data_IF_616606171788
#
_entry.id   IF_616606171788
#
_cell.length_a   1.000
_cell.length_b   1.000
_cell.length_c   1.000
_cell.angle_alpha   90.00
_cell.angle_beta   90.00
_cell.angle_gamma   90.00
#
_symmetry.space_group_name_H-M   'P 1'
#
loop_
_entity.id
_entity.type
_entity.pdbx_description
1 polymer ?
#
# COMPACT_ATOMS: atom_id res chain seq x y z
N UNK A 1 7.82 15.98 -24.60
CA UNK A 1 8.67 16.64 -23.94
C UNK A 1 7.92 17.88 -23.56
N UNK A 2 7.71 17.65 -22.77
CA UNK A 2 8.15 19.17 -21.45
C UNK A 2 8.08 18.34 -19.82
N UNK A 3 9.48 18.47 -19.44
CA UNK A 3 9.57 18.07 -18.22
C UNK A 3 9.20 19.40 -17.37
N UNK A 4 7.96 19.01 -16.89
CA UNK A 4 7.39 19.63 -15.62
C UNK A 4 8.01 19.77 -14.22
N UNK A 5 9.09 20.56 -13.97
CA UNK A 5 9.88 20.53 -12.50
C UNK A 5 8.66 21.39 -11.91
N UNK A 6 7.93 20.55 -10.74
CA UNK A 6 7.06 21.59 -9.79
C UNK A 6 8.15 21.92 -8.73
N UNK A 7 8.74 22.80 -8.52
CA UNK A 7 9.64 23.63 -7.17
C UNK A 7 8.07 23.70 -6.52
N UNK A 8 7.74 22.58 -5.51
CA UNK A 8 7.27 22.90 -3.96
C UNK A 8 8.57 23.56 -3.31
N UNK A 9 8.54 24.57 -3.04
CA UNK A 9 9.40 25.08 -1.90
C UNK A 9 8.25 25.14 -1.10
N UNK A 10 8.06 24.35 0.56
CA UNK A 10 7.23 24.57 1.51
C UNK A 10 7.65 23.91 2.41
N UNK A 11 8.77 24.33 3.14
CA UNK A 11 9.26 23.87 4.61
C UNK A 11 8.29 23.41 5.84
N UNK A 12 7.98 21.85 5.77
CA UNK A 12 7.94 21.15 6.89
C UNK A 12 8.56 20.45 7.37
N UNK A 13 9.20 21.30 8.80
CA UNK A 13 10.07 20.61 9.49
C UNK A 13 9.08 19.54 10.86
N UNK A 14 8.82 18.25 10.06
CA UNK A 14 8.06 17.63 10.86
C UNK A 14 8.78 16.98 12.16
N UNK A 15 8.64 17.47 13.10
CA UNK A 15 8.55 17.09 14.75
C UNK A 15 7.86 15.84 14.73
N UNK A 16 7.94 14.58 14.68
CA UNK A 16 7.54 13.55 14.82
C UNK A 16 7.96 13.13 16.14
N UNK A 17 7.01 13.69 17.42
CA UNK A 17 7.29 12.91 18.48
C UNK A 17 6.24 13.99 18.92
N UNK A 18 5.40 12.34 19.82
CA UNK A 18 4.23 12.77 20.79
C UNK A 18 2.69 13.00 20.70
N UNK A 19 2.23 11.72 19.98
CA UNK A 19 0.57 11.79 19.91
C UNK A 19 -0.16 10.74 20.37
N UNK A 20 -1.33 10.15 20.53
CA UNK A 20 -1.21 9.04 21.24
C UNK A 20 -2.35 7.95 20.11
N UNK A 21 -2.18 6.52 20.62
CA UNK A 21 -2.59 5.81 19.88
C UNK A 21 -4.31 5.85 19.75
N UNK A 22 -4.65 6.32 17.98
CA UNK A 22 -5.89 6.37 17.77
C UNK A 22 -6.14 5.06 16.93
N UNK A 23 -7.36 4.54 16.87
CA UNK A 23 -7.38 3.24 16.45
C UNK A 23 -7.69 4.40 14.67
N UNK A 24 -7.49 3.23 13.82
CA UNK A 24 -7.85 3.70 12.43
C UNK A 24 -9.34 3.51 12.56
N UNK A 25 -9.74 4.49 11.24
CA UNK A 25 -11.39 5.11 11.33
C UNK A 25 -11.65 3.56 10.38
N UNK A 26 -12.65 3.41 10.92
CA UNK A 26 -13.49 2.34 10.79
C UNK A 26 -14.24 2.96 9.26
N UNK A 27 -13.80 2.72 8.40
CA UNK A 27 -15.05 2.60 7.15
C UNK A 27 -16.29 2.51 7.02
N UNK A 28 -17.34 3.29 7.66
CA UNK A 28 -18.67 2.84 7.71
C UNK A 28 -19.20 2.89 6.12
N UNK A 29 -19.41 1.59 5.63
CA UNK A 29 -20.05 1.62 4.88
C UNK A 29 -21.92 1.90 5.16
N UNK A 30 -21.94 2.81 4.53
CA UNK A 30 -23.48 3.29 4.58
C UNK A 30 -23.92 2.47 2.91
N UNK A 31 -24.67 1.53 2.74
CA UNK A 31 -25.41 0.90 1.96
C UNK A 31 -24.97 -0.75 1.71
N UNK A 32 -25.78 -1.30 2.55
CA UNK A 32 -25.91 -2.91 2.27
C UNK A 32 -26.68 -3.11 0.96
N UNK A 33 -26.51 -3.53 -0.05
CA UNK A 33 -27.78 -4.14 -1.07
C UNK A 33 -27.08 -5.58 -1.09
N UNK A 34 -28.47 -6.82 -0.79
CA UNK A 34 -28.05 -7.92 -0.73
C UNK A 34 -27.64 -8.86 -1.57
N UNK A 35 -26.53 -9.59 -1.32
CA UNK A 35 -26.40 -10.37 -2.47
C UNK A 35 -27.03 -11.13 -3.24
N UNK A 36 -26.16 -11.44 -4.22
CA UNK A 36 -26.07 -12.16 -5.37
C UNK A 36 -24.78 -12.98 -5.99
N UNK A 37 -24.82 -13.81 -6.10
CA UNK A 37 -23.59 -15.05 -5.73
C UNK A 37 -22.63 -14.47 -7.20
N UNK A 38 -21.29 -13.84 -6.49
CA UNK A 38 -20.40 -13.40 -7.33
C UNK A 38 -19.59 -14.54 -7.52
N UNK A 39 -18.41 -14.69 -8.33
CA UNK A 39 -16.93 -15.08 -7.88
C UNK A 39 -15.97 -13.75 -7.52
N UNK A 40 -16.63 -14.14 -5.82
CA UNK A 40 -15.81 -12.84 -5.08
C UNK A 40 -14.05 -13.77 -5.25
N UNK A 41 -13.76 -12.39 -5.61
CA UNK A 41 -12.07 -12.86 -4.98
C UNK A 41 -12.00 -12.66 -3.51
N UNK A 42 -12.35 -13.72 -2.85
CA UNK A 42 -12.14 -14.10 -1.34
C UNK A 42 -11.16 -12.77 -0.51
N UNK A 43 -11.74 -11.90 -0.07
CA UNK A 43 -10.77 -10.78 1.03
C UNK A 43 -10.84 -12.04 2.27
N UNK A 44 -10.06 -12.31 2.77
CA UNK A 44 -10.07 -12.57 4.28
C UNK A 44 -8.21 -13.03 3.89
N UNK A 45 -7.46 -11.88 4.21
CA UNK A 45 -5.84 -11.85 4.18
C UNK A 45 -5.69 -12.74 6.42
N UNK A 46 -5.54 -13.88 6.02
CA UNK A 46 -4.37 -14.03 7.16
C UNK A 46 -3.09 -13.61 6.79
N UNK A 47 -2.43 -13.17 8.25
CA UNK A 47 -0.93 -12.47 7.88
C UNK A 47 -0.19 -13.83 7.16
N UNK A 48 0.90 -13.24 6.50
CA UNK A 48 1.51 -14.55 6.01
C UNK A 48 2.76 -14.38 7.24
N UNK A 49 2.91 -14.88 7.49
CA UNK A 49 3.83 -15.43 8.70
C UNK A 49 5.33 -15.85 8.35
N UNK A 50 6.16 -14.78 8.77
CA UNK A 50 7.49 -15.18 7.94
C UNK A 50 8.17 -15.89 8.81
N UNK A 51 8.98 -16.39 8.50
CA UNK A 51 10.41 -17.44 9.23
C UNK A 51 11.58 -17.11 9.24
N UNK A 52 11.93 -17.04 10.69
CA UNK A 52 13.59 -16.86 10.91
C UNK A 52 14.43 -17.78 9.74
N UNK A 53 15.48 -17.00 8.96
CA UNK A 53 16.26 -18.15 8.37
C UNK A 53 17.79 -17.84 9.09
N UNK A 54 18.36 -18.86 9.71
CA UNK A 54 19.73 -19.12 9.96
C UNK A 54 20.85 -18.68 8.97
N UNK A 55 21.96 -17.81 9.40
CA UNK A 55 22.98 -17.46 8.80
C UNK A 55 23.78 -18.21 7.49
N UNK A 56 23.46 -19.72 8.75
CA UNK A 56 23.96 -20.65 7.55
C UNK A 56 23.50 -21.11 5.87
N UNK A 57 22.48 -21.24 6.22
CA UNK A 57 21.21 -21.26 5.16
C UNK A 57 21.20 -19.89 4.27
N UNK A 58 21.13 -19.00 4.38
CA UNK A 58 21.56 -17.84 3.53
C UNK A 58 22.47 -17.60 2.72
N UNK A 59 23.80 -18.85 2.93
CA UNK A 59 25.25 -18.58 1.64
C UNK A 59 26.13 -17.26 2.39
N UNK A 60 25.89 -16.46 3.26
CA UNK A 60 27.02 -16.29 4.51
C UNK A 60 27.64 -16.91 4.87
N UNK A 61 28.82 -17.36 4.46
CA UNK A 61 30.24 -18.05 5.12
C UNK A 61 30.12 -17.42 5.84
N UNK A 62 29.97 -17.71 7.20
CA UNK A 62 30.89 -16.81 8.17
C UNK A 62 32.34 -17.59 8.53
N UNK A 63 33.60 -17.57 8.71
CA UNK A 63 34.49 -18.14 9.36
C UNK A 63 34.07 -18.36 10.70
N UNK A 64 34.43 -19.85 11.14
CA UNK A 64 34.43 -20.11 12.58
C UNK A 64 32.72 -20.68 12.91
N UNK A 65 32.77 -20.77 14.22
CA UNK A 65 31.16 -21.37 14.59
C UNK A 65 30.44 -20.45 15.00
N UNK A 66 30.13 -19.13 14.72
CA UNK A 66 29.52 -17.96 14.96
C UNK A 66 29.34 -17.98 16.87
N UNK A 67 30.15 -18.74 17.17
CA UNK A 67 30.36 -17.96 18.84
C UNK A 67 30.07 -16.99 19.53
N UNK A 68 31.24 -16.56 18.61
CA UNK A 68 31.89 -14.66 19.59
C UNK A 68 30.76 -13.63 19.46
N UNK A 69 30.27 -13.01 20.24
CA UNK A 69 29.04 -11.99 20.05
C UNK A 69 29.38 -10.65 18.99
N UNK A 70 28.79 -10.52 18.61
CA UNK A 70 28.98 -9.36 17.38
C UNK A 70 28.03 -8.00 17.57
N UNK A 71 28.69 -7.11 17.44
CA UNK A 71 27.59 -5.66 17.33
C UNK A 71 26.84 -5.44 16.51
N UNK A 72 27.30 -6.05 15.05
CA UNK A 72 26.52 -5.77 13.79
C UNK A 72 26.09 -7.33 13.27
N UNK A 73 25.37 -7.29 13.17
CA UNK A 73 23.70 -8.39 12.50
C UNK A 73 23.40 -8.24 11.55
N UNK A 74 23.06 -9.15 10.68
CA UNK A 74 21.97 -9.59 9.56
C UNK A 74 21.23 -10.56 10.04
N UNK A 75 19.97 -10.50 10.30
CA UNK A 75 19.05 -11.30 10.65
C UNK A 75 17.98 -11.14 9.35
N UNK A 76 17.62 -12.51 8.63
CA UNK A 76 16.77 -12.79 7.52
C UNK A 76 15.24 -13.45 8.07
N UNK A 77 14.15 -12.72 6.94
CA UNK A 77 13.01 -13.90 7.28
C UNK A 77 12.73 -13.95 5.55
N UNK A 78 12.12 -15.25 5.82
CA UNK A 78 11.57 -16.18 4.04
C UNK A 78 10.28 -16.46 4.43
N UNK A 79 9.34 -16.75 3.32
CA UNK A 79 7.74 -17.05 3.40
C UNK A 79 7.94 -18.51 3.56
N UNK A 80 6.89 -19.45 3.65
CA UNK A 80 6.81 -20.68 3.66
C UNK A 80 7.37 -21.37 2.62
N UNK A 81 7.62 -20.77 1.07
CA UNK A 81 8.31 -21.40 0.29
C UNK A 81 9.61 -21.24 0.45
N UNK A 82 10.44 -20.88 1.24
CA UNK A 82 12.07 -20.43 1.13
C UNK A 82 12.43 -19.37 0.57
N UNK A 83 11.51 -18.32 0.14
CA UNK A 83 12.16 -17.31 -0.38
C UNK A 83 12.23 -16.45 0.61
N UNK A 84 13.70 -15.83 0.37
CA UNK A 84 13.71 -14.31 0.95
C UNK A 84 12.72 -13.30 1.04
N UNK A 85 12.49 -13.04 2.12
CA UNK A 85 11.17 -11.41 2.09
C UNK A 85 11.96 -10.17 2.87
N UNK A 86 12.42 -10.61 3.97
CA UNK A 86 12.87 -9.28 4.77
C UNK A 86 14.50 -9.08 4.97
N UNK A 87 15.48 -8.26 4.94
CA UNK A 87 16.33 -8.41 5.74
C UNK A 87 16.18 -7.16 6.67
N UNK A 88 16.95 -7.55 8.26
CA UNK A 88 16.78 -6.80 9.18
C UNK A 88 18.32 -6.73 9.35
N UNK A 89 19.20 -5.82 9.40
CA UNK A 89 20.56 -4.84 9.69
C UNK A 89 20.50 -4.31 11.14
N UNK A 90 20.80 -4.80 11.85
CA UNK A 90 20.94 -4.08 13.53
C UNK A 90 22.62 -3.80 13.81
N UNK A 91 22.57 -2.94 14.66
CA UNK A 91 23.81 -2.56 15.42
C UNK A 91 22.98 -2.39 16.86
N UNK A 92 23.84 -3.42 17.23
CA UNK A 92 23.35 -3.36 18.59
C UNK A 92 23.81 -2.81 20.08
N UNK A 93 23.15 -2.28 20.93
CA UNK A 93 24.00 -1.82 22.03
C UNK A 93 24.65 -2.11 23.26
N UNK A 94 24.42 -3.46 23.00
CA UNK A 94 25.62 -4.88 23.86
C UNK A 94 25.76 -5.71 22.81
N UNK A 95 27.04 -6.36 22.70
CA UNK A 95 27.47 -7.48 21.62
C UNK A 95 26.32 -8.60 21.39
N UNK A 96 25.92 -9.17 20.51
CA UNK A 96 24.90 -10.29 20.77
C UNK A 96 25.32 -11.38 19.82
N UNK A 97 24.95 -12.52 20.38
CA UNK A 97 25.26 -14.35 19.72
C UNK A 97 23.80 -14.47 19.24
N UNK A 98 23.25 -14.69 18.21
CA UNK A 98 22.40 -14.98 17.27
C UNK A 98 22.50 -17.16 17.46
N UNK A 99 22.09 -17.83 18.60
CA UNK A 99 21.94 -19.01 18.81
C UNK A 99 21.57 -20.09 17.98
N UNK A 100 20.84 -19.05 17.05
CA UNK A 100 20.30 -20.36 15.50
C UNK A 100 21.16 -20.40 14.83
N UNK A 101 22.73 -19.45 14.48
CA UNK A 101 23.38 -19.40 13.67
C UNK A 101 24.52 -20.07 14.05
N UNK A 102 24.61 -20.64 15.48
CA UNK A 102 25.80 -21.45 15.61
C UNK A 102 25.41 -23.55 15.73
N UNK A 103 25.68 -24.02 14.97
CA UNK A 103 25.47 -24.98 14.24
C UNK A 103 25.85 -26.43 15.69
N UNK A 104 26.37 -26.19 16.07
CA UNK A 104 26.72 -26.84 17.40
C UNK A 104 25.60 -26.82 18.53
N UNK A 105 25.20 -25.62 18.77
CA UNK A 105 23.98 -26.03 19.63
C UNK A 105 22.55 -26.59 19.30
N UNK A 106 22.42 -27.77 20.31
CA UNK A 106 21.40 -28.75 19.89
C UNK A 106 19.84 -28.35 20.48
N UNK A 107 20.05 -27.61 21.62
CA UNK A 107 18.55 -26.81 22.22
C UNK A 107 19.07 -26.12 22.66
N UNK A 108 17.63 -24.95 22.95
CA UNK A 108 17.86 -23.73 23.51
C UNK A 108 16.48 -23.55 24.47
N UNK A 109 16.46 -23.75 25.66
CA UNK A 109 15.24 -23.92 26.60
C UNK A 109 15.11 -22.69 27.38
N UNK A 110 13.86 -21.45 27.49
CA UNK A 110 13.85 -20.84 28.14
C UNK A 110 12.89 -20.96 29.22
N UNK A 111 13.22 -20.51 30.66
CA UNK A 111 12.36 -20.28 32.04
C UNK A 111 11.96 -18.96 31.99
N UNK A 112 10.58 -18.78 31.36
CA UNK A 112 9.72 -17.86 31.72
C UNK A 112 10.69 -16.54 30.84
N UNK A 113 10.72 -15.02 31.38
CA UNK A 113 11.53 -14.25 30.49
C UNK A 113 12.59 -14.12 31.47
N UNK A 114 13.33 -14.45 31.97
CA UNK A 114 14.41 -14.47 33.28
C UNK A 114 15.57 -15.35 33.06
N UNK A 115 15.61 -16.16 32.09
CA UNK A 115 16.87 -17.74 31.43
C UNK A 115 16.59 -18.01 30.82
N UNK A 116 17.85 -18.51 30.02
CA UNK A 116 18.00 -18.92 28.81
C UNK A 116 19.63 -20.15 29.13
N UNK A 117 18.77 -21.19 28.61
CA UNK A 117 19.62 -22.78 28.81
C UNK A 117 20.13 -22.77 27.24
N UNK A 118 21.39 -22.94 26.68
CA UNK A 118 22.25 -22.78 25.55
C UNK A 118 22.35 -24.65 25.90
N UNK A 119 22.73 -25.45 25.01
CA UNK A 119 22.69 -26.61 25.16
C UNK A 119 23.35 -26.80 23.74
N UNK A 120 24.80 -27.58 23.87
CA UNK A 120 25.81 -28.00 23.39
C UNK A 120 25.84 -29.87 22.52
N UNK A 121 26.12 -30.24 21.29
CA UNK A 121 25.89 -31.10 20.95
C UNK A 121 27.57 -31.51 20.93
N UNK A 122 28.71 -30.15 20.79
CA UNK A 122 29.54 -30.40 20.50
C UNK A 122 31.20 -29.65 21.68
N UNK A 123 32.02 -30.07 22.55
CA UNK A 123 32.72 -29.64 23.62
C UNK A 123 33.89 -28.42 23.38
N UNK A 124 33.97 -28.49 21.90
CA UNK A 124 34.99 -27.31 21.44
C UNK A 124 34.08 -26.43 21.34
N UNK A 125 32.67 -26.50 20.81
CA UNK A 125 32.00 -24.93 20.53
C UNK A 125 31.32 -24.21 21.87
N UNK A 126 31.34 -25.93 23.10
CA UNK A 126 30.48 -25.24 24.07
C UNK A 126 31.78 -24.85 25.11
N UNK A 127 33.05 -25.06 25.27
CA UNK A 127 34.19 -24.59 25.70
C UNK A 127 34.40 -23.48 25.33
N UNK A 128 34.48 -22.87 23.72
CA UNK A 128 34.85 -21.54 23.09
C UNK A 128 33.86 -20.69 23.54
N UNK A 129 32.34 -20.93 23.51
CA UNK A 129 31.73 -20.41 23.75
C UNK A 129 31.26 -19.70 25.07
N UNK A 130 31.42 -20.85 26.19
CA UNK A 130 31.56 -20.17 27.77
C UNK A 130 32.98 -19.07 27.66
N UNK A 131 34.35 -19.40 26.78
CA UNK A 131 35.31 -18.73 27.30
C UNK A 131 35.27 -16.98 26.63
N UNK A 132 34.23 -17.30 25.72
CA UNK A 132 34.02 -15.93 24.41
C UNK A 132 32.99 -14.92 25.42
N UNK A 133 31.78 -15.83 25.71
CA UNK A 133 31.08 -15.19 26.73
C UNK A 133 31.21 -14.48 27.80
N UNK A 134 31.80 -15.21 28.89
CA UNK A 134 32.65 -15.18 30.02
C UNK A 134 33.26 -13.82 30.02
N UNK A 135 34.44 -13.74 29.10
CA UNK A 135 35.03 -12.78 29.34
C UNK A 135 34.74 -11.71 28.01
N UNK A 136 33.34 -11.48 28.33
CA UNK A 136 32.43 -9.84 27.83
C UNK A 136 32.31 -9.26 29.36
N UNK A 137 33.04 -8.16 29.33
CA UNK A 137 33.15 -7.31 30.33
C UNK A 137 31.85 -6.73 30.89
N UNK A 138 31.18 -6.79 30.19
CA UNK A 138 29.54 -6.16 30.15
C UNK A 138 29.15 -7.18 29.90
N UNK A 139 27.24 -6.77 30.12
CA UNK A 139 26.34 -7.55 29.15
C UNK A 139 26.32 -7.56 27.88
N UNK A 140 25.31 -8.50 27.26
CA UNK A 140 25.37 -9.12 25.78
C UNK A 140 23.90 -9.71 25.57
N UNK A 141 23.71 -9.72 24.17
CA UNK A 141 22.31 -10.23 24.03
C UNK A 141 22.42 -11.60 23.53
N UNK A 142 21.36 -12.30 23.91
CA UNK A 142 21.25 -13.91 23.11
C UNK A 142 19.93 -13.39 22.28
N UNK A 143 20.11 -13.90 20.86
CA UNK A 143 18.92 -13.83 20.12
C UNK A 143 18.53 -15.44 20.09
N UNK A 144 17.21 -15.65 19.98
CA UNK A 144 16.83 -17.06 19.55
C UNK A 144 15.24 -17.00 18.68
N UNK A 145 14.99 -17.88 17.85
CA UNK A 145 13.60 -18.19 17.73
C UNK A 145 13.16 -19.79 18.22
N UNK A 146 14.25 -20.62 18.47
CA UNK A 146 13.59 -21.88 19.05
C UNK A 146 11.95 -22.44 19.00
N UNK A 147 11.55 -22.10 18.13
CA UNK A 147 10.06 -22.91 17.61
C UNK A 147 9.34 -22.84 18.83
N UNK A 148 9.09 -21.59 19.03
CA UNK A 148 8.33 -20.85 20.29
C UNK A 148 8.62 -21.70 21.59
N UNK A 149 9.78 -21.86 22.00
CA UNK A 149 9.82 -22.69 22.96
C UNK A 149 10.40 -21.28 24.32
N UNK A 150 10.74 -20.28 23.52
CA UNK A 150 11.10 -18.80 24.01
C UNK A 150 10.19 -18.23 24.19
N UNK A 151 9.34 -17.93 22.77
CA UNK A 151 8.66 -17.06 22.43
C UNK A 151 7.09 -17.72 21.63
N UNK A 152 6.56 -16.90 20.44
CA UNK A 152 5.80 -17.80 19.34
C UNK A 152 6.38 -18.62 18.24
N UNK A 153 6.00 -19.22 17.42
CA UNK A 153 6.82 -20.39 17.12
C UNK A 153 7.82 -19.78 15.76
N UNK A 154 7.28 -18.01 15.49
CA UNK A 154 8.05 -17.58 14.33
C UNK A 154 8.81 -16.29 14.69
N UNK A 155 8.93 -15.89 15.63
CA UNK A 155 9.60 -14.69 16.51
C UNK A 155 10.92 -14.90 17.28
N UNK A 156 11.69 -14.04 17.04
CA UNK A 156 13.12 -14.65 16.83
C UNK A 156 12.92 -13.17 18.66
N UNK A 157 13.45 -13.48 19.31
CA UNK A 157 13.42 -12.69 20.97
C UNK A 157 14.91 -12.61 21.35
N UNK A 158 14.73 -11.53 22.14
CA UNK A 158 16.39 -10.80 22.53
C UNK A 158 16.13 -11.20 24.12
N UNK A 159 17.45 -11.41 24.51
CA UNK A 159 17.58 -11.74 26.19
C UNK A 159 19.05 -10.75 26.82
N UNK A 160 18.71 -10.10 27.19
CA UNK A 160 19.87 -9.29 28.02
C UNK A 160 20.51 -10.30 29.04
N UNK A 161 21.75 -10.49 28.96
CA UNK A 161 22.01 -10.99 30.32
C UNK A 161 23.79 -10.44 30.73
N UNK A 162 23.82 -10.29 31.76
CA UNK A 162 25.37 -10.06 32.27
C UNK A 162 26.16 -11.60 31.77
N UNK A 163 27.72 -11.21 31.64
CA UNK A 163 28.75 -12.45 31.41
C UNK A 163 28.92 -13.16 32.90
N UNK A 164 28.68 -11.78 34.12
CA UNK A 164 28.53 -13.13 35.35
C UNK A 164 27.74 -13.30 35.85
N UNK A 165 26.79 -13.54 34.50
CA UNK A 165 25.82 -14.37 35.62
C UNK A 165 25.30 -15.72 34.22
N UNK A 166 26.37 -16.18 33.88
CA UNK A 166 26.54 -17.38 33.63
C UNK A 166 26.92 -18.39 34.32
N UNK A 167 26.43 -19.74 34.52
CA UNK A 167 26.25 -20.76 34.80
C UNK A 167 26.93 -21.88 33.96
N UNK A 168 27.96 -23.29 34.04
CA UNK A 168 28.42 -23.84 33.01
C UNK A 168 28.06 -25.23 33.99
N UNK A 169 27.56 -25.95 33.25
CA UNK A 169 27.67 -27.68 33.19
C UNK A 169 27.89 -28.78 31.94
N UNK A 170 29.25 -28.71 32.86
CA UNK A 170 29.81 -29.59 31.57
C UNK A 170 29.43 -30.60 31.92
N UNK A 171 28.67 -31.77 32.57
CA UNK A 171 28.05 -33.05 32.00
C UNK A 171 26.98 -32.65 31.07
N UNK A 172 26.61 -31.90 30.80
CA UNK A 172 25.90 -32.31 29.60
C UNK A 172 25.93 -31.01 28.65
N UNK A 173 27.04 -30.40 28.46
CA UNK A 173 27.58 -28.78 27.67
C UNK A 173 26.54 -28.31 27.45
N UNK A 174 25.81 -27.23 28.64
CA UNK A 174 24.77 -26.54 28.92
C UNK A 174 25.72 -25.22 29.38
N UNK A 175 25.08 -24.63 28.60
CA UNK A 175 25.48 -22.87 29.57
C UNK A 175 23.92 -22.18 30.14
N UNK A 176 23.86 -21.63 31.15
CA UNK A 176 22.69 -21.19 31.55
C UNK A 176 22.88 -19.70 31.80
N UNK A 177 22.01 -18.56 31.44
CA UNK A 177 23.28 -17.48 31.44
C UNK A 177 21.44 -17.07 32.34
N UNK A 178 21.28 -15.56 33.10
CA UNK A 178 20.14 -15.60 34.16
C UNK A 178 19.93 -13.80 33.18
N UNK A 179 19.14 -14.22 32.14
CA UNK A 179 18.72 -12.60 31.14
C UNK A 179 17.61 -12.60 31.06
N UNK A 180 17.08 -11.32 30.85
CA UNK A 180 16.02 -10.38 30.76
C UNK A 180 15.28 -10.34 29.52
N UNK A 181 14.28 -10.59 29.33
CA UNK A 181 13.48 -11.02 27.57
C UNK A 181 13.62 -9.17 27.47
N UNK A 182 13.99 -8.84 26.39
CA UNK A 182 13.90 -7.40 26.04
C UNK A 182 13.17 -7.41 24.25
N UNK A 183 12.90 -5.80 24.00
CA UNK A 183 12.43 -5.55 22.44
C UNK A 183 14.12 -5.34 21.79
N UNK A 184 13.61 -5.71 20.40
CA UNK A 184 14.83 -4.91 19.36
C UNK A 184 14.90 -3.64 19.73
N UNK A 185 13.81 -2.38 20.08
CA UNK A 185 14.20 -1.27 20.20
C UNK A 185 15.25 -0.77 21.48
N UNK A 186 14.82 -1.62 22.59
CA UNK A 186 15.88 -1.52 23.74
C UNK A 186 16.96 -2.24 23.46
N UNK A 187 17.01 -2.96 22.60
CA UNK A 187 18.94 -3.94 22.16
C UNK A 187 19.52 -3.26 21.09
N UNK A 188 18.97 -2.42 20.44
CA UNK A 188 19.61 -2.15 19.12
C UNK A 188 19.94 -0.51 19.38
N UNK A 189 20.95 0.11 18.75
CA UNK A 189 21.20 1.67 18.34
C UNK A 189 20.69 1.90 16.75
N UNK A 190 20.68 0.85 15.93
CA UNK A 190 20.49 1.27 14.45
C UNK A 190 19.75 -0.26 14.49
N UNK A 191 18.18 0.13 13.79
CA UNK A 191 17.65 -0.81 12.81
C UNK A 191 17.41 -0.49 11.66
N UNK A 192 18.08 -1.56 10.73
CA UNK A 192 17.90 -1.03 9.06
C UNK A 192 16.91 -2.44 8.44
N UNK A 193 15.86 -1.34 7.73
CA UNK A 193 15.38 -2.70 7.24
C UNK A 193 15.05 -2.67 5.83
N UNK A 194 15.15 -3.66 4.81
CA UNK A 194 15.07 -3.78 3.53
C UNK A 194 14.56 -4.87 3.03
N UNK A 195 13.06 -4.37 2.25
CA UNK A 195 12.15 -5.19 1.82
C UNK A 195 12.53 -5.45 0.47
N UNK A 196 13.89 -5.95 0.13
CA UNK A 196 14.49 -6.47 -1.36
C UNK A 196 14.36 -7.53 -1.26
N UNK A 197 13.57 -8.11 -2.21
CA UNK A 197 13.18 -9.67 -2.84
C UNK A 197 14.36 -10.80 -2.28
N UNK A 198 13.65 -12.14 -1.88
CA UNK A 198 14.16 -13.68 -2.64
C UNK A 198 13.18 -14.00 -3.86
N UNK A 199 13.92 -14.35 -4.12
CA UNK A 199 13.24 -15.02 -5.81
C UNK A 199 12.32 -16.11 -5.32
N UNK A 200 11.05 -15.48 -5.63
CA UNK A 200 9.43 -16.78 -6.41
C UNK A 200 8.56 -16.10 -6.47
N UNK A 201 7.71 -16.32 -6.87
CA UNK A 201 6.15 -16.04 -7.15
C UNK A 201 5.56 -16.36 -5.96
N UNK A 202 5.16 -15.41 -5.26
CA UNK A 202 3.31 -16.76 -4.47
C UNK A 202 2.69 -16.62 -5.12
N UNK A 203 2.37 -17.80 -6.37
CA UNK A 203 0.87 -17.87 -7.20
C UNK A 203 -0.45 -18.02 -6.66
N UNK A 204 -0.56 -17.91 -5.60
CA UNK A 204 -1.83 -17.90 -4.66
C UNK A 204 -2.31 -16.02 -4.75
N UNK A 205 -3.32 -15.57 -5.86
CA UNK A 205 -3.85 -14.48 -5.23
C UNK A 205 -3.30 -13.05 -6.04
N UNK A 206 -2.80 -13.38 -7.14
CA UNK A 206 -2.44 -12.28 -8.00
C UNK A 206 -0.79 -11.24 -7.26
N UNK A 207 -0.69 -12.03 -6.33
CA UNK A 207 0.83 -11.17 -5.62
C UNK A 207 1.63 -12.30 -5.98
N UNK A 208 2.73 -11.60 -6.39
CA UNK A 208 4.17 -12.30 -6.76
C UNK A 208 5.50 -11.47 -6.66
N UNK A 209 6.69 -12.08 -5.81
CA UNK A 209 7.91 -11.95 -5.06
C UNK A 209 8.85 -12.34 -6.15
N UNK A 210 9.46 -11.11 -6.41
CA UNK A 210 11.00 -10.78 -7.83
C UNK A 210 12.12 -9.82 -7.07
N UNK A 211 13.06 -9.80 -7.66
CA UNK A 211 14.25 -9.18 -7.41
C UNK A 211 13.91 -7.69 -7.58
N UNK A 212 12.69 -7.18 -8.08
CA UNK A 212 12.49 -5.92 -8.27
C UNK A 212 11.36 -5.53 -7.31
N UNK A 213 10.41 -6.20 -6.34
CA UNK A 213 10.23 -6.16 -5.36
C UNK A 213 8.80 -7.09 -5.13
N UNK A 214 7.69 -6.70 -4.13
CA UNK A 214 6.77 -7.13 -4.10
C UNK A 214 5.22 -6.60 -5.03
N UNK A 215 5.24 -7.37 -6.02
CA UNK A 215 3.94 -7.11 -6.92
C UNK A 215 2.75 -7.93 -6.71
N UNK A 216 1.67 -6.83 -6.85
CA UNK A 216 0.09 -7.31 -6.62
C UNK A 216 -1.29 -6.77 -7.76
N UNK A 217 -0.55 -7.98 -8.23
CA UNK A 217 -1.81 -8.00 -9.52
C UNK A 217 -3.74 -7.51 -8.63
N UNK A 218 -4.50 -6.94 -9.49
CA UNK A 218 -5.73 -6.82 -9.29
C UNK A 218 -6.56 -7.14 -10.79
N UNK A 219 -7.01 -8.28 -10.61
CA UNK A 219 -8.14 -8.08 -11.96
C UNK A 219 -9.65 -8.22 -11.50
N UNK A 220 -10.40 -7.33 -12.35
CA UNK A 220 -11.77 -7.75 -11.79
C UNK A 220 -12.75 -7.62 -13.16
N UNK A 221 -13.57 -8.30 -13.42
CA UNK A 221 -14.74 -7.86 -14.25
C UNK A 221 -16.42 -8.17 -13.59
N UNK A 222 -16.74 -7.25 -13.76
CA UNK A 222 -18.46 -7.08 -13.66
C UNK A 222 -19.15 -8.57 -14.55
N UNK A 223 -19.27 -9.48 -13.75
CA UNK A 223 -19.97 -11.14 -14.38
C UNK A 223 -20.88 -10.63 -14.86
N UNK A 224 -21.68 -9.99 -14.45
CA UNK A 224 -22.97 -9.66 -15.90
C UNK A 224 -23.30 -8.46 -15.38
N UNK A 225 -24.79 -7.68 -16.08
CA UNK A 225 -24.99 -6.35 -15.62
C UNK A 225 -25.85 -6.16 -14.39
N UNK A 226 -25.46 -4.92 -13.71
CA UNK A 226 -25.25 -5.20 -12.10
C UNK A 226 -25.63 -3.70 -11.70
N UNK A 227 -27.42 -3.40 -11.39
CA UNK A 227 -27.53 -2.22 -10.67
C UNK A 227 -26.95 -1.63 -9.47
N UNK A 228 -26.03 -0.48 -9.22
CA UNK A 228 -25.13 -0.70 -8.14
C UNK A 228 -26.09 0.90 -7.43
N UNK A 229 -26.83 1.49 -8.07
CA UNK A 229 -27.31 2.41 -7.56
C UNK A 229 -29.16 2.29 -7.82
N UNK A 230 -29.78 2.25 -6.53
CA UNK A 230 -31.32 2.51 -7.42
C UNK A 230 -31.95 3.44 -5.75
N UNK A 231 -32.42 4.50 -6.41
CA UNK A 231 -33.14 5.76 -5.58
C UNK A 231 -34.64 6.10 -6.57
N UNK A 232 -35.42 6.89 -5.59
CA UNK A 232 -36.56 7.54 -6.43
C UNK A 232 -36.00 8.65 -6.96
N UNK A 233 -34.74 9.02 -7.46
CA UNK A 233 -34.20 10.08 -8.16
C UNK A 233 -33.16 9.65 -8.93
N UNK A 234 -32.73 8.64 -8.76
CA UNK A 234 -31.40 8.21 -10.22
C UNK A 234 -31.55 6.70 -9.80
N UNK A 235 -31.10 5.68 -10.82
CA UNK A 235 -30.87 4.73 -11.23
C UNK A 235 -29.16 4.59 -11.95
N UNK A 236 -28.70 3.78 -11.42
CA UNK A 236 -27.39 3.72 -12.18
C UNK A 236 -27.22 2.19 -11.96
N UNK A 237 -26.98 1.63 -13.53
CA UNK A 237 -26.72 0.41 -14.33
C UNK A 237 -25.03 0.22 -14.48
N UNK A 238 -24.25 -0.86 -14.25
CA UNK A 238 -23.05 -1.03 -14.95
C UNK A 238 -23.52 -2.44 -15.84
N UNK A 239 -23.45 -2.19 -17.00
CA UNK A 239 -23.67 -2.83 -18.30
C UNK A 239 -22.36 -4.27 -17.96
N UNK A 240 -21.24 -3.22 -18.43
CA UNK A 240 -19.79 -4.04 -18.26
C UNK A 240 -18.96 -3.17 -17.60
N UNK A 241 -17.81 -3.35 -17.08
CA UNK A 241 -16.64 -3.23 -16.30
C UNK A 241 -15.57 -4.30 -16.02
N UNK A 242 -13.91 -3.99 -16.88
CA UNK A 242 -13.06 -4.43 -16.35
C UNK A 242 -11.80 -4.07 -16.01
N UNK A 243 -11.17 -4.49 -15.29
CA UNK A 243 -9.75 -3.84 -14.69
C UNK A 243 -9.01 -4.96 -14.36
N UNK A 244 -7.98 -4.17 -14.97
CA UNK A 244 -6.51 -5.19 -14.82
C UNK A 244 -5.37 -3.91 -14.34
N UNK A 245 -4.97 -4.06 -13.34
CA UNK A 245 -3.91 -3.33 -12.55
C UNK A 245 -2.89 -4.52 -11.88
N UNK A 246 -1.85 -3.62 -12.03
CA UNK A 246 -0.46 -4.17 -11.60
C UNK A 246 0.18 -3.26 -11.01
N UNK A 247 0.36 -3.01 -9.08
CA UNK A 247 1.39 -2.93 -8.24
C UNK A 247 2.75 -3.00 -7.38
N UNK A 248 3.68 -2.65 -7.92
CA UNK A 248 5.26 -3.19 -7.28
C UNK A 248 5.89 -2.35 -6.49
N UNK A 249 6.00 -3.33 -5.15
CA UNK A 249 6.16 -2.55 -3.85
C UNK A 249 8.13 -2.71 -3.52
N UNK A 250 8.58 -1.59 -3.72
CA UNK A 250 9.55 -2.12 -2.50
C UNK A 250 10.39 -0.35 -2.32
N UNK A 251 11.01 -0.55 -0.65
CA UNK A 251 11.62 0.39 -0.16
C UNK A 251 12.53 -0.06 0.96
N UNK A 252 12.89 1.13 1.95
CA UNK A 252 14.16 1.19 2.63
C UNK A 252 13.26 1.87 4.06
N UNK A 253 13.80 1.30 5.23
CA UNK A 253 13.50 2.35 6.23
C UNK A 253 14.66 1.67 7.39
N UNK A 254 15.18 3.13 7.94
CA UNK A 254 16.33 2.98 9.06
C UNK A 254 16.03 4.10 9.69
N UNK A 255 15.66 3.16 11.59
CA UNK A 255 15.75 4.06 12.23
C UNK A 255 17.13 3.83 13.42
N UNK A 256 17.60 4.57 14.03
CA UNK A 256 18.21 5.34 15.31
C UNK A 256 17.74 5.78 16.67
N UNK A 257 18.44 4.53 17.32
CA UNK A 257 17.54 5.37 18.86
C UNK A 257 17.48 6.91 19.29
N UNK A 258 18.56 7.13 19.28
CA UNK A 258 18.33 8.93 19.03
C UNK A 258 18.30 9.83 18.12
N UNK A 259 17.63 9.64 17.28
CA UNK A 259 17.47 9.91 16.03
C UNK A 259 16.02 9.64 15.40
N UNK A 260 15.23 8.81 15.91
CA UNK A 260 14.56 8.37 15.55
C UNK A 260 14.37 7.61 14.23
N UNK A 261 13.49 8.12 13.01
CA UNK A 261 13.61 7.34 11.40
C UNK A 261 14.46 8.42 10.83
N UNK A 262 15.03 7.70 10.49
CA UNK A 262 16.57 8.78 9.07
C UNK A 262 16.42 8.75 7.97
N UNK A 263 15.81 7.36 7.63
CA UNK A 263 15.54 7.11 6.09
C UNK A 263 14.14 6.28 5.98
N UNK A 264 13.49 6.70 4.87
CA UNK A 264 11.90 6.14 4.78
C UNK A 264 12.15 6.24 3.50
N UNK A 265 12.06 5.41 2.72
CA UNK A 265 11.20 5.22 1.10
C UNK A 265 10.65 4.54 0.45
N UNK A 266 9.97 4.70 -0.05
CA UNK A 266 8.74 3.46 -1.05
C UNK A 266 8.71 3.67 -2.58
N UNK A 267 9.09 3.04 -3.49
CA UNK A 267 9.11 2.79 -4.46
C UNK A 267 8.07 2.17 -5.05
N UNK A 268 7.30 2.52 -6.19
CA UNK A 268 6.37 1.90 -6.35
C UNK A 268 5.86 1.87 -7.57
N UNK A 269 6.22 0.79 -8.67
CA UNK A 269 5.52 0.65 -10.12
C UNK A 269 4.64 0.34 -10.40
N UNK A 270 3.90 0.78 -10.78
CA UNK A 270 2.13 1.04 -11.42
C UNK A 270 1.43 0.76 -13.16
N UNK A 271 0.71 -0.32 -13.33
CA UNK A 271 0.13 -0.13 -14.41
C UNK A 271 -1.62 -0.64 -14.04
N UNK A 272 -2.26 0.21 -15.03
CA UNK A 272 -3.51 1.02 -14.78
C UNK A 272 -4.26 0.30 -16.00
N UNK A 273 -5.47 -0.33 -16.05
CA UNK A 273 -6.05 -0.49 -17.49
C UNK A 273 -7.41 -0.83 -16.71
N UNK A 274 -8.79 0.27 -17.04
CA UNK A 274 -9.96 0.13 -16.82
C UNK A 274 -11.00 0.41 -18.02
N UNK A 275 -11.72 -0.10 -18.05
CA UNK A 275 -13.20 0.08 -19.10
C UNK A 275 -14.51 -0.18 -18.27
N UNK A 276 -15.24 0.50 -18.48
CA UNK A 276 -16.61 0.49 -17.58
C UNK A 276 -17.96 0.92 -19.07
N UNK A 277 -19.15 0.54 -19.12
CA UNK A 277 -19.78 1.16 -19.81
C UNK A 277 -21.42 0.83 -18.69
N UNK A 278 -21.42 2.11 -18.74
CA UNK A 278 -22.65 2.78 -17.58
C UNK A 278 -23.66 3.17 -18.44
N UNK A 279 -24.89 2.64 -17.52
CA UNK A 279 -26.30 3.79 -17.52
C UNK A 279 -26.84 4.74 -16.80
N UNK A 280 -26.76 5.88 -16.15
CA UNK A 280 -27.06 6.95 -15.45
C UNK A 280 -28.67 7.17 -16.10
N UNK A 281 -29.57 6.30 -15.36
CA UNK A 281 -31.09 7.09 -15.27
C UNK A 281 -31.56 7.93 -14.28
N UNK A 282 -31.50 9.10 -14.58
CA UNK A 282 -32.17 10.55 -14.03
C UNK A 282 -33.50 10.62 -13.69
N UNK A 283 -34.46 10.35 -12.47
CA UNK A 283 -35.71 10.98 -13.01
C UNK A 283 -36.38 12.15 -12.77
N UNK A 284 -35.28 13.03 -11.96
CA UNK A 284 -35.57 14.61 -11.87
C UNK A 284 -34.69 15.26 -11.54
N UNK A 285 -34.81 16.84 -11.28
CA UNK A 285 -33.72 17.65 -10.82
C UNK A 285 -32.85 16.34 -10.11
N UNK A 286 -31.75 16.56 -10.20
CA UNK A 286 -30.63 15.71 -9.34
C UNK A 286 -29.38 16.60 -8.94
N UNK A 287 -28.82 16.69 -7.60
CA UNK A 287 -27.34 17.37 -7.61
C UNK A 287 -26.91 16.09 -6.50
N UNK A 288 -25.94 15.17 -6.54
CA UNK A 288 -25.21 14.81 -5.50
C UNK A 288 -24.05 13.98 -5.59
N UNK A 289 -23.54 12.82 -5.23
CA UNK A 289 -22.26 12.49 -5.80
C UNK A 289 -23.02 10.81 -5.37
N UNK A 290 -22.16 9.57 -6.27
CA UNK A 290 -22.25 8.46 -5.22
C UNK A 290 -21.07 7.60 -5.90
N UNK A 291 -20.61 6.73 -4.96
CA UNK A 291 -19.04 5.93 -5.29
C UNK A 291 -19.88 4.39 -4.43
N UNK A 292 -19.57 3.21 -5.46
CA UNK A 292 -19.34 1.99 -5.45
C UNK A 292 -18.41 1.42 -5.90
N UNK A 293 -17.94 0.70 -4.76
CA UNK A 293 -16.68 -0.22 -4.97
C UNK A 293 -17.08 -2.13 -4.33
N UNK A 294 -16.53 -2.59 -5.70
CA UNK A 294 -16.25 -4.38 -5.32
C UNK A 294 -15.47 -4.29 -3.30
N UNK A 295 -15.52 -5.54 -2.86
CA UNK A 295 -14.15 -5.87 -1.66
C UNK A 295 -13.31 -5.49 -1.89
N UNK A 296 -12.80 -4.84 -1.43
CA UNK A 296 -11.22 -4.29 -1.28
C UNK A 296 -10.47 -5.82 -0.83
N UNK A 297 -9.05 -5.46 -1.86
CA UNK A 297 -7.97 -6.62 -1.73
C UNK A 297 -7.44 -6.12 -0.20
N UNK A 298 -7.71 -6.68 0.87
CA UNK A 298 -6.72 -6.70 1.84
C UNK A 298 -5.68 -7.79 1.40
N UNK A 299 -4.49 -7.91 1.21
CA UNK A 299 -3.42 -8.94 1.12
C UNK A 299 -3.29 -9.49 2.70
N UNK A 300 -2.69 -10.65 2.63
CA UNK A 300 -2.18 -10.90 3.79
C UNK A 300 -0.87 -9.99 4.02
N UNK A 301 -0.68 -9.28 5.29
CA UNK A 301 0.33 -8.73 6.17
C UNK A 301 1.28 -9.62 5.74
N UNK A 302 2.44 -9.11 5.30
CA UNK A 302 3.98 -9.47 5.90
C UNK A 302 4.29 -9.15 7.12
N UNK A 303 3.98 -9.82 8.20
CA UNK A 303 4.88 -10.24 9.29
C UNK A 303 5.80 -10.17 9.97
N UNK A 304 6.61 -9.17 10.83
CA UNK A 304 7.75 -9.75 11.20
C UNK A 304 7.64 -9.47 12.88
N UNK A 305 7.29 -10.20 13.68
CA UNK A 305 7.01 -10.09 14.53
C UNK A 305 7.72 -9.10 15.43
N UNK A 306 7.28 -8.08 16.48
CA UNK A 306 8.04 -7.33 17.12
C UNK A 306 8.85 -6.85 16.20
N UNK A 307 9.20 -6.03 14.63
CA UNK A 307 10.20 -5.75 13.79
C UNK A 307 9.18 -4.66 13.17
N UNK A 308 8.43 -5.45 12.44
CA UNK A 308 8.01 -4.64 11.06
C UNK A 308 6.58 -5.56 10.84
N UNK A 309 5.63 -4.83 10.18
CA UNK A 309 4.21 -5.49 9.71
C UNK A 309 4.06 -4.51 8.79
N UNK A 310 3.92 -4.97 7.18
CA UNK A 310 4.06 -4.37 5.95
C UNK A 310 2.74 -5.22 5.49
N UNK A 311 1.45 -4.75 4.93
CA UNK A 311 0.23 -4.58 4.49
C UNK A 311 0.42 -3.59 3.41
N UNK A 312 0.29 -4.35 1.79
CA UNK A 312 -0.88 -3.99 1.09
C UNK A 312 -2.01 -4.04 0.96
N UNK A 313 -3.03 -2.69 0.66
CA UNK A 313 -4.13 -3.04 0.49
C UNK A 313 -4.04 -2.57 -0.93
N UNK A 314 -5.40 -3.18 -1.75
CA UNK A 314 -5.60 -2.51 -2.86
C UNK A 314 -7.12 -1.91 -3.10
N UNK A 315 -7.41 -1.00 -3.10
CA UNK A 315 -8.93 -0.80 -3.36
C UNK A 315 -9.30 -0.23 -4.28
N UNK A 316 -10.44 -0.49 -5.29
CA UNK A 316 -11.48 0.08 -6.22
C UNK A 316 -12.67 0.80 -5.83
N UNK A 317 -12.71 1.88 -6.35
CA UNK A 317 -14.23 2.42 -6.54
C UNK A 317 -14.69 2.82 -7.66
N UNK A 318 -15.74 3.01 -7.91
CA UNK A 318 -16.42 3.47 -9.46
C UNK A 318 -16.98 4.83 -8.72
N UNK A 319 -17.11 5.84 -8.75
CA UNK A 319 -17.87 6.84 -8.55
C UNK A 319 -18.73 7.70 -9.76
N UNK A 320 -19.46 8.44 -9.11
CA UNK A 320 -19.44 9.69 -10.15
C UNK A 320 -19.98 11.26 -9.52
N UNK A 321 -19.70 12.64 -9.51
CA UNK A 321 -20.59 13.49 -9.02
C UNK A 321 -21.36 14.09 -10.68
N UNK A 322 -22.84 14.08 -9.92
CA UNK A 322 -23.91 14.90 -11.10
C UNK A 322 -24.53 15.81 -10.41
N UNK A 323 -24.80 16.67 -11.51
CA UNK A 323 -26.07 17.95 -11.68
C UNK A 323 -26.84 17.77 -12.48
N UNK A 324 -27.69 17.89 -12.37
CA UNK A 324 -29.04 17.49 -13.89
C UNK A 324 -30.37 18.32 -13.21
N UNK A 325 -30.46 19.20 -14.30
CA UNK A 325 -31.67 20.80 -14.32
C UNK A 325 -33.19 19.34 -14.64
N UNK A 326 -32.90 17.94 -14.80
CA UNK A 326 -34.44 17.66 -14.98
C UNK A 326 -34.36 16.07 -15.38
N UNK A 327 -34.96 15.42 -15.56
CA UNK A 327 -35.01 14.05 -15.69
C UNK A 327 -34.23 13.86 -16.84
N UNK A 328 -33.65 12.43 -17.28
CA UNK A 328 -32.88 12.04 -18.48
C UNK A 328 -32.06 10.79 -18.48
N UNK A 329 -31.63 10.19 -19.36
CA UNK A 329 -30.47 9.04 -19.38
C UNK A 329 -29.39 9.41 -19.81
N UNK A 330 -28.18 9.21 -19.26
CA UNK A 330 -26.80 9.16 -20.34
C UNK A 330 -26.12 7.62 -20.05
N UNK A 331 -26.10 7.08 -21.34
CA UNK A 331 -25.01 6.45 -21.35
C UNK A 331 -23.75 6.53 -21.43
N UNK A 332 -22.61 6.24 -21.50
CA UNK A 332 -21.32 6.46 -20.92
C UNK A 332 -20.45 5.17 -20.99
N UNK A 333 -19.49 5.00 -22.33
CA UNK A 333 -18.15 3.73 -22.32
C UNK A 333 -17.49 5.42 -22.30
N UNK A 334 -16.33 4.03 -21.60
CA UNK A 334 -15.01 4.87 -20.96
C UNK A 334 -14.09 4.02 -21.12
N UNK A 335 -12.60 4.32 -21.35
CA UNK A 335 -11.62 3.22 -21.10
C UNK A 335 -10.30 4.02 -20.69
N UNK A 336 -9.51 3.60 -19.52
CA UNK A 336 -8.72 4.43 -19.18
C UNK A 336 -7.08 3.90 -19.33
N UNK A 337 -6.32 3.89 -19.68
CA UNK A 337 -5.11 2.82 -19.64
C UNK A 337 -3.26 3.89 -19.09
N UNK A 338 -3.37 3.34 -18.01
CA UNK A 338 -1.45 3.53 -17.63
C UNK A 338 -0.79 2.70 -17.41
N UNK A 339 -0.26 2.45 -18.67
CA UNK A 339 0.63 0.79 -18.68
C UNK A 339 2.20 0.82 -17.48
N UNK A 340 3.01 2.34 -17.54
CA UNK A 340 4.42 2.35 -16.93
C UNK A 340 4.62 3.42 -16.00
N UNK A 341 3.43 3.82 -14.29
CA UNK A 341 3.72 4.34 -13.60
C UNK A 341 4.73 4.33 -12.65
N UNK A 342 5.28 5.17 -12.48
CA UNK A 342 6.64 5.06 -11.53
C UNK A 342 6.64 6.29 -10.29
N UNK A 343 6.69 5.76 -9.06
CA UNK A 343 6.62 6.84 -8.02
C UNK A 343 7.56 6.39 -7.19
N UNK A 344 8.68 7.03 -6.52
CA UNK A 344 9.62 7.41 -5.21
C UNK A 344 8.98 8.08 -4.59
N UNK A 345 8.67 7.93 -3.41
CA UNK A 345 7.94 9.07 -2.03
C UNK A 345 9.46 8.77 -0.68
N UNK A 346 10.01 9.81 -1.09
CA UNK A 346 10.92 9.59 0.18
C UNK A 346 10.34 10.72 1.54
N UNK A 347 9.93 10.02 2.58
CA UNK A 347 9.08 10.97 3.42
C UNK A 347 10.15 11.60 4.95
N UNK A 348 11.34 11.37 4.33
CA UNK A 348 12.49 12.09 4.92
C UNK A 348 12.96 13.46 4.42
N UNK A 349 13.12 13.56 3.03
CA UNK A 349 13.39 14.13 1.90
C UNK A 349 12.60 14.27 0.89
N UNK A 350 11.45 15.00 1.11
CA UNK A 350 10.30 14.92 0.52
C UNK A 350 10.45 15.57 -1.13
N UNK A 351 11.72 16.52 -1.13
CA UNK A 351 11.89 17.34 -2.33
C UNK A 351 12.74 16.10 -3.45
N UNK A 352 13.16 15.01 -2.88
CA UNK A 352 13.65 13.87 -3.39
C UNK A 352 12.84 12.94 -3.86
N UNK A 353 11.09 12.89 -3.74
CA UNK A 353 10.25 12.35 -4.17
C UNK A 353 9.96 12.56 -5.88
N UNK A 354 9.11 11.50 -6.40
CA UNK A 354 8.86 12.07 -7.97
C UNK A 354 7.61 10.84 -8.15
N UNK A 355 7.36 11.51 -9.55
CA UNK A 355 6.41 10.56 -10.43
C UNK A 355 6.44 10.81 -11.93
N UNK A 356 6.85 9.46 -12.73
CA UNK A 356 6.64 9.60 -13.83
C UNK A 356 6.33 8.59 -15.17
N UNK A 357 6.35 8.29 -16.11
CA UNK A 357 5.87 7.19 -16.75
C UNK A 357 4.44 7.17 -17.07
N UNK A 358 3.32 8.24 -16.59
CA UNK A 358 2.19 8.20 -16.87
C UNK A 358 1.82 8.70 -18.28
N UNK A 359 2.03 7.57 -19.15
CA UNK A 359 1.47 7.75 -20.67
C UNK A 359 0.26 7.09 -20.27
N UNK A 360 -0.63 8.55 -21.07
CA UNK A 360 -2.24 7.66 -20.56
C UNK A 360 -2.72 7.70 -21.83
N UNK A 361 -3.47 6.46 -22.64
CA UNK A 361 -4.52 6.38 -22.77
C UNK A 361 -5.66 6.73 -22.38
N UNK A 362 -6.91 7.25 -23.33
CA UNK A 362 -7.77 7.14 -22.99
C UNK A 362 -9.32 7.58 -24.28
N UNK A 363 -10.34 7.00 -23.96
CA UNK A 363 -11.58 6.97 -24.93
C UNK A 363 -12.83 7.23 -24.10
N UNK A 364 -13.67 7.79 -24.35
CA UNK A 364 -14.84 8.02 -23.40
C UNK A 364 -16.29 8.42 -24.59
N UNK A 365 -16.91 7.82 -24.57
CA UNK A 365 -18.43 7.98 -25.92
C UNK A 365 -20.00 8.16 -24.21
N UNK A 366 -20.17 9.58 -24.87
CA UNK A 366 -21.25 9.23 -23.72
C UNK A 366 -22.52 9.59 -24.48
N UNK A 367 -23.73 9.27 -24.40
CA UNK A 367 -24.91 9.63 -25.49
C UNK A 367 -26.06 10.28 -24.48
N UNK A 368 -26.85 10.63 -24.63
CA UNK A 368 -28.17 11.61 -24.13
C UNK A 368 -29.21 11.30 -24.15
N UNK A 369 -30.11 11.00 -24.00
CA UNK A 369 -31.70 10.74 -24.98
C UNK A 369 -32.25 11.82 -24.44
N UNK A 370 -32.10 12.66 -24.13
CA UNK A 370 -32.96 14.23 -23.79
C UNK A 370 -31.87 15.19 -23.84
N UNK A 371 -32.51 16.72 -24.66
CA UNK A 371 -32.14 17.89 -24.37
C UNK A 371 -31.89 18.66 -23.18
N UNK A 372 -31.51 18.17 -21.91
CA UNK A 372 -30.85 18.54 -20.87
C UNK A 372 -29.72 18.83 -20.28
N UNK A 373 -29.45 19.75 -19.72
CA UNK A 373 -28.41 20.54 -19.41
C UNK A 373 -27.81 19.41 -17.77
N UNK A 374 -26.92 18.61 -17.78
CA UNK A 374 -26.09 17.51 -16.80
C UNK A 374 -24.75 17.77 -17.40
N UNK A 375 -24.43 17.94 -15.98
CA UNK A 375 -22.99 18.04 -15.85
C UNK A 375 -22.80 16.73 -14.90
N UNK A 376 -21.69 15.69 -15.79
CA UNK A 376 -21.38 14.12 -15.05
C UNK A 376 -20.28 14.26 -14.86
N UNK A 377 -19.70 14.27 -14.02
CA UNK A 377 -17.82 13.42 -13.48
C UNK A 377 -18.01 12.10 -12.94
N UNK A 378 -17.80 11.28 -13.96
CA UNK A 378 -17.40 9.93 -13.36
C UNK A 378 -16.28 9.27 -13.26
N UNK A 379 -15.68 8.16 -12.22
CA UNK A 379 -14.49 8.55 -12.40
C UNK A 379 -13.88 7.10 -11.24
N UNK A 380 -12.89 6.71 -11.66
CA UNK A 380 -12.77 5.44 -10.79
C UNK A 380 -11.06 5.85 -10.10
N UNK A 381 -11.41 5.47 -9.07
CA UNK A 381 -10.38 5.55 -8.16
C UNK A 381 -9.80 3.80 -7.59
N UNK A 382 -8.43 3.95 -8.02
CA UNK A 382 -7.43 3.18 -7.97
C UNK A 382 -6.49 3.39 -6.54
N UNK A 383 -7.09 2.75 -5.49
CA UNK A 383 -6.06 3.61 -4.29
C UNK A 383 -5.32 2.14 -4.15
N UNK A 384 -3.65 2.30 -3.23
CA UNK A 384 -3.26 1.63 -3.03
C UNK A 384 -2.47 1.52 -1.75
N UNK A 385 -2.79 1.32 -0.83
CA UNK A 385 -1.91 1.66 0.47
C UNK A 385 -1.00 0.46 1.13
N UNK A 386 0.24 0.56 1.94
CA UNK A 386 1.13 0.19 2.22
C UNK A 386 1.13 0.30 3.77
N UNK A 387 0.40 -0.15 4.64
CA UNK A 387 1.09 -0.64 6.14
C UNK A 387 2.22 -0.62 6.68
N UNK A 388 2.87 0.08 7.23
CA UNK A 388 4.48 -0.20 7.61
C UNK A 388 4.14 0.27 8.63
N UNK A 389 4.12 -0.43 10.27
CA UNK A 389 4.64 -0.40 11.34
C UNK A 389 5.62 -1.09 11.40
N UNK A 390 6.15 -0.32 12.31
CA UNK A 390 7.46 -0.87 13.16
C UNK A 390 7.64 -0.91 14.54
N UNK A 391 7.99 -2.07 15.22
CA UNK A 391 7.96 -2.50 16.68
C UNK A 391 6.99 -2.31 16.92
N UNK A 392 6.21 -3.32 16.66
CA UNK A 392 4.82 -3.91 17.00
C UNK A 392 3.58 -2.19 16.79
N UNK A 393 4.31 -1.89 15.89
CA UNK A 393 3.20 -0.23 16.04
C UNK A 393 3.34 0.87 16.83
N UNK A 394 5.15 0.94 17.68
CA UNK A 394 5.00 2.11 18.13
C UNK A 394 5.80 3.21 17.20
N UNK A 395 5.84 3.01 15.88
CA UNK A 395 6.16 3.94 14.90
C UNK A 395 4.81 3.87 13.56
N UNK A 396 4.25 3.77 13.15
CA UNK A 396 2.72 3.99 12.24
C UNK A 396 3.33 4.98 11.14
N UNK A 397 3.89 4.43 10.05
CA UNK A 397 4.81 5.21 8.50
C UNK A 397 3.40 4.56 7.58
N UNK A 398 2.42 3.83 7.89
CA UNK A 398 1.95 3.78 6.80
C UNK A 398 1.06 4.65 5.59
N UNK A 399 1.99 4.21 4.29
CA UNK A 399 1.37 5.23 3.18
C UNK A 399 0.66 4.85 2.16
N UNK A 400 -0.29 5.62 0.90
CA UNK A 400 -0.80 5.35 0.03
C UNK A 400 -0.57 6.04 -1.39
N UNK A 401 -0.68 5.55 -2.39
CA UNK A 401 -1.06 6.54 -3.19
C UNK A 401 -2.58 5.93 -4.08
N UNK A 402 -3.26 7.17 -3.99
CA UNK A 402 -4.56 7.27 -4.91
C UNK A 402 -4.09 7.76 -6.30
N UNK A 403 -4.82 6.66 -7.50
CA UNK A 403 -4.80 6.93 -8.70
C UNK A 403 -6.12 7.28 -9.26
N UNK A 404 -6.49 8.27 -9.58
CA UNK A 404 -7.98 8.83 -10.31
C UNK A 404 -8.02 9.18 -11.46
N UNK A 405 -8.15 8.16 -12.44
CA UNK A 405 -8.87 9.10 -13.53
C UNK A 405 -10.29 9.55 -13.71
N UNK A 406 -10.83 10.28 -14.20
CA UNK A 406 -12.23 10.98 -14.24
C UNK A 406 -12.69 11.34 -15.71
N UNK A 407 -13.75 11.22 -16.45
CA UNK A 407 -14.06 11.89 -17.61
C UNK A 407 -15.45 13.07 -17.48
N UNK A 408 -15.12 14.33 -16.96
CA UNK A 408 -16.03 15.34 -17.23
C UNK A 408 -16.69 15.27 -18.21
N UNK A 409 -17.80 15.23 -18.17
CA UNK A 409 -19.41 15.10 -19.07
C UNK A 409 -20.16 16.26 -18.93
N UNK A 410 -20.24 17.48 -19.89
CA UNK A 410 -20.64 18.42 -19.96
C UNK A 410 -21.69 18.74 -20.69
N UNK A 411 -23.15 18.83 -20.63
CA UNK A 411 -24.23 19.42 -21.67
C UNK A 411 -24.77 20.34 -21.17
N UNK A 412 -25.03 21.52 -22.27
CA UNK A 412 -26.04 22.50 -22.20
C UNK A 412 -26.58 22.69 -22.91
N UNK A 413 -28.10 22.83 -22.69
CA UNK A 413 -29.31 22.67 -23.91
C UNK A 413 -29.61 24.53 -23.65
N UNK A 414 -29.32 25.15 -24.74
CA UNK A 414 -29.78 26.46 -25.31
C UNK A 414 -30.48 26.25 -26.33
N UNK A 415 -31.78 27.17 -25.72
CA UNK A 415 -32.63 27.48 -26.75
C UNK A 415 -33.39 28.85 -26.33
N UNK A 416 -32.56 29.42 -27.36
CA UNK A 416 -32.53 31.13 -27.76
C UNK A 416 -33.61 31.39 -28.55
N UNK A 417 -34.54 32.03 -28.03
CA UNK A 417 -35.80 32.24 -28.43
C UNK A 417 -35.90 34.06 -28.63
N UNK A 418 -36.25 34.27 -29.65
CA UNK A 418 -36.27 36.34 -29.87
C UNK A 418 -37.77 36.39 -30.38
N UNK A 419 -38.77 37.12 -29.33
CA UNK A 419 -39.86 37.61 -30.26
C UNK A 419 -39.57 39.06 -31.05
N UNK A 420 -39.64 39.34 -32.32
CA UNK A 420 -39.74 39.86 -32.32
C UNK A 420 -41.62 40.98 -32.91
N UNK A 421 -40.43 42.15 -32.07
CA UNK A 421 -41.90 43.36 -31.30
C UNK A 421 -42.54 44.06 -32.25
N UNK A 422 -41.97 43.51 -33.71
CA UNK A 422 -42.73 44.33 -34.74
C UNK A 422 -44.10 43.55 -35.42
N UNK A 423 -43.82 42.06 -35.64
CA UNK A 423 -44.64 40.89 -36.37
C UNK A 423 -44.84 39.82 -35.09
N UNK A 424 -44.75 40.08 -34.17
CA UNK A 424 -44.94 39.25 -33.24
C UNK A 424 -44.75 37.63 -33.39
N UNK A 425 -43.36 37.74 -34.56
CA UNK A 425 -43.43 36.40 -34.95
C UNK A 425 -41.74 35.72 -33.63
N UNK A 426 -41.93 34.63 -33.53
CA UNK A 426 -40.67 33.69 -33.04
C UNK A 426 -39.70 33.89 -33.99
N UNK A 427 -38.02 34.43 -33.45
CA UNK A 427 -37.15 34.14 -34.68
C UNK A 427 -36.44 33.32 -33.46
N UNK A 428 -35.48 32.42 -34.02
CA UNK A 428 -34.31 31.34 -33.70
C UNK A 428 -33.31 32.03 -34.27
N UNK A 429 -32.33 32.12 -33.34
CA UNK A 429 -30.98 33.06 -34.16
C UNK A 429 -30.28 31.67 -35.03
N UNK A 430 -29.85 32.60 -36.04
CA UNK A 430 -29.05 31.79 -37.09
C UNK A 430 -27.91 30.99 -36.56
N UNK A 431 -27.82 29.81 -37.44
CA UNK A 431 -26.81 28.77 -36.76
C UNK A 431 -25.15 29.48 -37.64
N UNK A 432 -25.37 30.59 -38.01
CA UNK A 432 -23.64 31.30 -38.16
C UNK A 432 -23.14 32.02 -37.44
N UNK A 433 -23.97 32.29 -36.09
CA UNK A 433 -23.13 32.92 -34.83
C UNK A 433 -22.04 32.25 -33.84
N UNK A 434 -20.60 32.34 -33.90
CA UNK A 434 -19.53 31.35 -33.51
C UNK A 434 -19.99 31.55 -32.26
N UNK A 435 -21.13 31.32 -31.63
CA UNK A 435 -21.14 31.55 -29.85
C UNK A 435 -22.27 30.32 -29.48
N UNK A 436 -22.22 29.81 -28.80
CA UNK A 436 -22.85 28.91 -27.99
C UNK A 436 -24.29 28.29 -28.76
N UNK A 437 -24.11 26.87 -29.26
CA UNK A 437 -24.83 26.06 -30.12
C UNK A 437 -26.46 26.82 -30.00
N UNK A 438 -26.96 27.54 -30.91
CA UNK A 438 -27.72 28.43 -30.77
C UNK A 438 -29.12 28.29 -30.90
N UNK A 439 -29.39 26.78 -30.96
CA UNK A 439 -30.88 26.19 -30.85
C UNK A 439 -29.88 24.49 -31.01
N UNK A 440 -29.15 24.31 -30.23
CA UNK A 440 -28.58 22.90 -29.49
C UNK A 440 -28.15 22.27 -28.55
N UNK A 441 -27.72 21.24 -28.46
CA UNK A 441 -27.03 20.66 -26.84
C UNK A 441 -25.70 20.98 -27.20
N UNK A 442 -25.09 21.60 -26.39
CA UNK A 442 -23.33 21.77 -26.64
C UNK A 442 -22.60 20.59 -25.84
N UNK A 443 -21.92 19.96 -25.79
CA UNK A 443 -21.76 18.59 -25.70
C UNK A 443 -20.06 19.19 -25.14
N UNK A 444 -19.34 19.05 -24.28
CA UNK A 444 -17.79 18.79 -23.55
C UNK A 444 -17.00 17.39 -23.37
N UNK A 445 -16.19 16.91 -23.29
CA UNK A 445 -16.20 15.51 -22.94
C UNK A 445 -14.86 15.81 -22.64
N UNK A 446 -14.15 15.57 -21.21
CA UNK A 446 -12.81 15.83 -20.97
C UNK A 446 -12.06 14.61 -20.08
N UNK A 447 -10.84 14.19 -20.39
CA UNK A 447 -10.38 13.25 -18.80
C UNK A 447 -9.14 14.37 -18.28
N UNK A 448 -9.19 13.12 -17.02
CA UNK A 448 -8.81 14.04 -15.97
C UNK A 448 -7.98 12.98 -15.31
N UNK A 449 -6.72 12.94 -14.69
CA UNK A 449 -6.09 12.12 -14.34
C UNK A 449 -4.66 12.66 -13.31
N UNK A 450 -5.52 12.05 -12.37
CA UNK A 450 -4.68 13.06 -10.85
C UNK A 450 -3.97 11.36 -10.69
N UNK A 451 -3.09 11.57 -9.65
CA UNK A 451 -2.20 10.64 -8.65
C UNK A 451 -2.33 11.49 -7.13
N UNK A 452 -2.08 10.89 -6.27
CA UNK A 452 -2.08 11.83 -5.14
C UNK A 452 -1.47 10.33 -4.26
N UNK A 453 -0.50 10.94 -3.52
CA UNK A 453 0.21 10.19 -2.36
C UNK A 453 -0.11 10.81 -0.90
N UNK A 454 -0.31 9.66 0.07
CA UNK A 454 -0.92 10.30 1.26
C UNK A 454 0.22 9.36 2.29
N UNK A 455 0.44 10.22 3.19
CA UNK A 455 0.58 9.28 4.68
C UNK A 455 0.08 9.44 5.82
N UNK A 456 -0.56 8.32 6.50
CA UNK A 456 -1.60 8.32 7.43
C UNK A 456 -2.46 8.91 6.99
N UNK A 457 -3.03 9.70 8.36
CA UNK A 457 -4.15 10.60 7.78
C UNK A 457 -3.76 12.28 8.19
N UNK A 458 -2.22 12.72 7.86
CA UNK A 458 -1.87 14.01 8.01
C UNK A 458 -1.15 14.54 6.65
N UNK A 459 -0.70 13.81 5.42
CA UNK A 459 -0.14 14.16 4.39
C UNK A 459 -0.84 13.67 3.42
N UNK A 460 -1.66 14.46 2.41
CA UNK A 460 -2.20 14.51 0.85
C UNK A 460 -1.26 15.22 -0.08
N UNK A 461 -1.00 14.88 -0.85
CA UNK A 461 0.04 15.27 -2.04
C UNK A 461 0.41 15.16 -3.30
N UNK A 462 -0.61 15.95 -4.07
CA UNK A 462 -0.59 15.61 -5.42
C UNK A 462 0.46 15.41 -6.23
N UNK A 463 0.99 14.26 -6.79
CA UNK A 463 2.04 13.98 -7.35
C UNK A 463 1.93 14.25 -9.35
N UNK A 464 1.15 14.39 -9.43
CA UNK A 464 0.70 14.33 -10.88
C UNK A 464 -0.80 14.34 -11.25
N UNK A 465 -0.87 15.75 -12.17
CA UNK A 465 -2.30 16.13 -12.82
C UNK A 465 -1.66 15.71 -13.51
N UNK A 466 -3.36 15.91 -14.42
CA UNK A 466 -3.26 15.44 -16.01
C UNK A 466 -4.91 15.87 -16.74
N UNK A 467 -5.04 17.00 -17.55
CA UNK A 467 -5.97 17.21 -18.35
C UNK A 467 -5.82 17.49 -19.72
N UNK A 468 -6.74 16.94 -20.15
CA UNK A 468 -7.18 17.01 -22.01
C UNK A 468 -8.71 16.65 -22.47
N UNK A 469 -9.01 17.72 -23.35
CA UNK A 469 -10.15 17.92 -23.92
C UNK A 469 -10.28 16.86 -25.10
N UNK A 470 -11.38 15.95 -24.63
CA UNK A 470 -11.52 14.84 -25.64
C UNK A 470 -12.43 15.33 -26.74
N UNK A 471 -13.66 15.91 -26.89
CA UNK A 471 -14.81 16.52 -27.11
C UNK A 471 -15.28 17.94 -26.75
N UNK A 472 -15.25 18.63 -27.82
CA UNK A 472 -16.00 20.12 -27.44
C UNK A 472 -16.79 20.26 -28.65
N UNK A 473 -17.92 20.46 -28.75
CA UNK A 473 -18.80 20.16 -30.25
C UNK A 473 -20.53 20.76 -29.78
N UNK A 474 -20.96 20.86 -30.61
CA UNK A 474 -22.56 21.09 -31.40
C UNK A 474 -23.13 20.04 -31.77
N UNK A 475 -24.39 19.62 -31.05
CA UNK A 475 -25.16 18.59 -31.51
C UNK A 475 -26.39 19.25 -32.06
N UNK A 476 -26.45 19.99 -33.51
CA UNK A 476 -27.72 20.56 -34.30
C UNK A 476 -28.45 19.68 -34.75
N UNK A 477 -29.73 20.07 -34.53
CA UNK A 477 -31.30 19.28 -34.80
C UNK A 477 -31.35 19.47 -36.65
#
# INVERSE_FOLDING_TARGET
MVSSKSNIAGVLLLSLLSTPVFSAPTVVSNGTLTNSSTSQPLASGTNLPLRPVPNSNNGVQTAGRNVVPKKNLSLAWQTPSNDSAVSVGLTMQNSAVVLEDIDDVSAVDCTGQSSVAVTFNNTEAYTEALSEWSAMNSSFVMITNHLGDCDSELERSFFVTDADALTAFESNLTIIALAEKSDIVGTTSTTEIDFTSGSKSLDKRGISWNDDGLTIAYTYSIPSEQTIVDTDYVTVVVNEASINNSVQYSGHAKWELFKGVTEFYIDIDKSVYHYADMELTIKDSWSDSWTWSPDALSYSVLDVPGIISLGPSAGISFGASVTAAAAGTVTGEFTSQMPNGTIHMDFKDWDSSYSSGWETEHDATFNVTEDVSITLKPYIDFTVEFACKLFDGLIDLSTGVKAEPSFPFVTTATATQAINATSGSVTYPNTTSSTACANGLSEAISFEFDVTAFATEWIDISLYEYEVSIWDGCLDW
#
